data_IF_015130727260
#
_entry.id   IF_015130727260
#
_cell.length_a   1.000
_cell.length_b   1.000
_cell.length_c   1.000
_cell.angle_alpha   90.00
_cell.angle_beta   90.00
_cell.angle_gamma   90.00
#
_symmetry.space_group_name_H-M   'P 1'
#
loop_
_entity.id
_entity.type
_entity.pdbx_description
1 polymer ?
#
# COMPACT_ATOMS: atom_id res chain seq x y z
N UNK A 1 -36.53 -53.22 -41.50
CA UNK A 1 -35.27 -53.46 -40.65
C UNK A 1 -34.61 -52.68 -41.26
N UNK A 2 -34.34 -51.44 -40.35
CA UNK A 2 -33.97 -51.32 -39.28
C UNK A 2 -31.70 -51.33 -39.22
N UNK A 3 -31.23 -50.36 -39.39
CA UNK A 3 -30.52 -49.65 -38.52
C UNK A 3 -29.39 -49.02 -39.22
N UNK A 4 -29.11 -47.78 -39.41
CA UNK A 4 -28.37 -46.90 -38.47
C UNK A 4 -27.00 -47.36 -38.34
N UNK A 5 -26.26 -46.60 -38.78
CA UNK A 5 -24.97 -46.17 -38.61
C UNK A 5 -24.07 -44.90 -38.68
N UNK A 6 -24.64 -44.54 -37.15
CA UNK A 6 -24.08 -42.77 -37.39
C UNK A 6 -23.64 -42.68 -36.19
N UNK A 7 -22.47 -41.62 -35.10
CA UNK A 7 -21.97 -41.96 -34.15
C UNK A 7 -20.82 -42.40 -33.05
N UNK A 8 -19.75 -41.70 -34.03
CA UNK A 8 -18.39 -41.71 -33.44
C UNK A 8 -17.53 -40.73 -33.27
N UNK A 9 -17.75 -39.57 -33.31
CA UNK A 9 -16.85 -38.25 -33.49
C UNK A 9 -17.26 -37.21 -32.47
N UNK A 10 -17.07 -36.65 -31.68
CA UNK A 10 -17.46 -35.81 -30.60
C UNK A 10 -17.78 -36.30 -29.12
N UNK A 11 -16.12 -36.57 -28.68
CA UNK A 11 -16.18 -36.71 -27.37
C UNK A 11 -14.69 -36.38 -26.82
N UNK A 12 -13.58 -35.83 -27.37
CA UNK A 12 -12.30 -35.20 -26.94
C UNK A 12 -12.08 -33.93 -26.74
N UNK A 13 -13.07 -33.22 -26.72
CA UNK A 13 -12.96 -31.58 -27.02
C UNK A 13 -13.49 -30.63 -26.10
N UNK A 14 -14.17 -31.04 -24.95
CA UNK A 14 -14.53 -30.40 -23.81
C UNK A 14 -14.12 -30.78 -23.05
N UNK A 15 -12.83 -31.37 -22.45
CA UNK A 15 -12.30 -31.76 -21.07
C UNK A 15 -10.60 -30.68 -20.54
N UNK A 16 -10.41 -30.07 -21.85
CA UNK A 16 -9.35 -28.97 -21.57
C UNK A 16 -9.60 -27.65 -21.35
N UNK A 17 -10.87 -27.22 -20.67
CA UNK A 17 -11.12 -26.01 -21.14
C UNK A 17 -11.67 -25.75 -19.61
N UNK A 18 -11.04 -26.66 -18.45
CA UNK A 18 -11.52 -26.51 -16.95
C UNK A 18 -10.84 -26.69 -16.23
N UNK A 19 -9.31 -26.93 -16.54
CA UNK A 19 -8.46 -26.96 -15.85
C UNK A 19 -7.57 -25.47 -15.41
N UNK A 20 -7.94 -24.65 -16.63
CA UNK A 20 -6.94 -23.16 -16.96
C UNK A 20 -7.36 -22.15 -15.74
N UNK A 21 -8.64 -22.43 -15.28
CA UNK A 21 -9.18 -21.49 -13.93
C UNK A 21 -8.69 -21.50 -12.39
N UNK A 22 -7.48 -22.14 -12.51
CA UNK A 22 -7.32 -22.76 -10.73
C UNK A 22 -6.28 -22.29 -10.07
N UNK A 23 -5.29 -20.95 -10.96
CA UNK A 23 -3.72 -21.14 -10.55
C UNK A 23 -3.44 -19.69 -10.80
N UNK A 24 -3.79 -18.73 -10.27
CA UNK A 24 -3.50 -17.83 -10.01
C UNK A 24 -4.00 -16.65 -8.53
N UNK A 25 -3.73 -17.25 -7.48
CA UNK A 25 -3.92 -16.52 -6.29
C UNK A 25 -2.20 -16.20 -6.16
N UNK A 26 -1.95 -15.70 -6.90
CA UNK A 26 -0.47 -14.89 -6.99
C UNK A 26 -0.39 -14.03 -4.98
N UNK A 27 -0.11 -14.62 -4.57
CA UNK A 27 -0.26 -13.73 -3.15
C UNK A 27 0.17 -12.65 -3.09
N UNK A 28 -0.68 -11.47 -3.38
CA UNK A 28 -0.21 -10.00 -3.33
C UNK A 28 0.54 -9.96 -2.17
N UNK A 29 2.39 -9.85 -2.33
CA UNK A 29 3.00 -9.50 -1.15
C UNK A 29 2.69 -8.20 -0.79
N UNK A 30 2.20 -7.56 0.28
CA UNK A 30 2.02 -6.61 1.31
C UNK A 30 2.97 -5.79 1.65
N UNK A 31 3.49 -4.89 1.52
CA UNK A 31 4.82 -4.24 2.06
C UNK A 31 3.91 -3.69 3.29
N UNK A 32 4.14 -4.53 4.77
CA UNK A 32 3.75 -2.99 5.39
C UNK A 32 4.18 -2.45 6.32
N UNK A 33 3.66 -0.99 6.96
CA UNK A 33 4.53 -0.13 6.71
C UNK A 33 5.46 0.08 7.68
N UNK A 34 6.97 0.62 8.07
CA UNK A 34 7.73 0.81 9.02
C UNK A 34 6.51 1.56 10.95
N UNK A 35 6.87 1.13 11.20
CA UNK A 35 6.43 1.01 12.63
C UNK A 35 7.22 1.96 13.54
N UNK A 36 7.71 2.85 13.49
CA UNK A 36 8.22 3.97 14.42
C UNK A 36 7.29 4.45 15.72
N UNK A 37 7.71 4.14 16.91
CA UNK A 37 7.34 4.48 18.24
C UNK A 37 7.74 5.74 18.46
N UNK A 38 7.53 7.16 18.60
CA UNK A 38 7.51 8.09 19.04
C UNK A 38 8.02 8.43 20.34
N UNK A 39 9.06 7.71 21.35
CA UNK A 39 9.22 8.05 22.19
C UNK A 39 10.45 8.92 22.49
N UNK A 40 10.77 9.63 22.99
CA UNK A 40 12.60 10.10 23.75
C UNK A 40 13.69 9.63 22.92
N UNK A 41 13.73 8.43 22.94
CA UNK A 41 14.69 7.70 22.07
C UNK A 41 13.47 6.60 20.62
N UNK A 42 13.68 7.42 19.50
CA UNK A 42 12.48 6.55 18.68
C UNK A 42 13.01 5.01 18.57
N UNK A 43 11.88 4.49 18.23
CA UNK A 43 12.04 2.65 18.09
C UNK A 43 10.87 2.56 17.04
N UNK A 44 11.68 1.17 16.51
CA UNK A 44 11.46 0.47 15.50
C UNK A 44 10.62 -0.36 15.92
N UNK A 45 9.09 -0.93 15.95
CA UNK A 45 8.43 -2.04 16.09
C UNK A 45 8.55 -2.71 15.04
N UNK A 46 8.51 -4.15 15.39
CA UNK A 46 9.09 -5.49 14.52
C UNK A 46 7.33 -6.08 13.84
N UNK A 47 6.17 -5.54 14.45
CA UNK A 47 4.54 -5.78 13.69
C UNK A 47 3.92 -4.46 14.05
N UNK A 48 2.70 -4.97 13.26
CA UNK A 48 1.69 -3.65 13.26
C UNK A 48 1.08 -3.82 14.88
N UNK A 49 0.61 -2.58 15.30
CA UNK A 49 0.13 -2.68 16.68
C UNK A 49 -1.27 -3.44 16.40
N UNK A 50 -1.52 -4.39 17.91
CA UNK A 50 -2.49 -5.31 17.70
C UNK A 50 -4.21 -4.70 17.45
N UNK A 51 -3.64 -3.23 18.54
CA UNK A 51 -4.90 -2.73 17.83
C UNK A 51 -5.30 -2.70 16.41
N UNK A 52 -4.50 -2.18 15.69
CA UNK A 52 -4.66 -1.67 14.25
C UNK A 52 -5.05 -3.18 13.65
N UNK A 53 -4.47 -4.24 13.83
CA UNK A 53 -5.35 -5.66 13.58
C UNK A 53 -6.38 -5.84 13.67
N UNK A 54 -6.88 -5.17 15.03
CA UNK A 54 -8.39 -5.80 15.21
C UNK A 54 -9.46 -4.71 14.59
N UNK A 55 -8.90 -3.64 14.49
CA UNK A 55 -9.95 -2.22 13.60
C UNK A 55 -9.50 -2.91 11.86
N UNK A 56 -8.30 -3.47 11.27
CA UNK A 56 -8.97 -4.13 9.82
C UNK A 56 -9.16 -4.85 9.88
N UNK A 57 -9.08 -5.91 10.85
CA UNK A 57 -10.18 -7.15 11.12
C UNK A 57 -11.81 -6.68 11.09
N UNK A 58 -12.33 -6.05 11.85
CA UNK A 58 -13.45 -5.14 11.59
C UNK A 58 -13.95 -4.42 10.71
N UNK A 59 -12.90 -3.51 9.68
CA UNK A 59 -13.08 -3.50 8.76
C UNK A 59 -13.32 -4.22 7.73
N UNK A 60 -12.49 -5.24 7.55
CA UNK A 60 -13.05 -6.69 6.50
C UNK A 60 -14.03 -7.23 6.88
N UNK A 61 -14.58 -7.11 8.20
CA UNK A 61 -15.84 -7.94 8.65
C UNK A 61 -16.86 -7.33 8.09
N UNK A 62 -17.06 -5.86 8.14
CA UNK A 62 -17.66 -5.08 8.14
C UNK A 62 -17.87 -4.28 6.56
N UNK A 63 -16.87 -4.86 5.60
CA UNK A 63 -16.88 -3.82 4.46
C UNK A 63 -17.67 -3.84 3.31
N UNK A 64 -18.37 -2.70 3.25
CA UNK A 64 -19.55 -2.81 1.94
C UNK A 64 -18.84 -2.52 0.64
N UNK A 65 -19.27 -2.41 -0.22
CA UNK A 65 -18.70 -2.73 -1.88
C UNK A 65 -18.54 -1.31 -1.87
N UNK A 66 -18.61 0.18 -1.10
CA UNK A 66 -17.94 1.05 -1.60
C UNK A 66 -17.31 2.26 -0.41
N UNK A 67 -17.63 1.64 0.72
CA UNK A 67 -17.43 2.12 2.32
C UNK A 67 -16.84 1.38 2.99
N UNK A 68 -15.68 1.94 4.01
CA UNK A 68 -14.92 1.61 4.74
C UNK A 68 -15.72 2.24 6.29
N UNK A 69 -16.56 1.56 6.87
CA UNK A 69 -16.54 2.18 8.14
C UNK A 69 -15.72 2.15 9.36
N UNK A 70 -14.99 3.16 9.93
CA UNK A 70 -13.64 2.88 10.74
C UNK A 70 -14.78 3.19 12.30
N UNK A 71 -14.40 2.44 13.41
CA UNK A 71 -15.14 2.18 14.51
C UNK A 71 -14.49 3.83 14.88
N UNK A 72 -15.82 4.04 16.05
CA UNK A 72 -15.49 5.45 16.78
C UNK A 72 -14.47 5.20 18.39
N UNK A 73 -14.16 5.99 18.49
CA UNK A 73 -13.53 6.19 19.86
C UNK A 73 -12.03 5.97 19.96
N UNK A 74 -11.83 5.55 18.49
CA UNK A 74 -10.18 5.21 18.24
C UNK A 74 -9.04 6.74 19.00
N UNK A 75 -7.69 5.87 19.03
CA UNK A 75 -7.15 7.01 19.77
C UNK A 75 -5.86 7.27 18.38
N UNK A 76 -5.12 8.22 18.55
CA UNK A 76 -4.15 8.34 17.63
C UNK A 76 -2.91 7.29 17.14
N UNK A 77 -2.48 6.39 18.05
CA UNK A 77 -2.25 5.43 18.47
C UNK A 77 -2.28 4.57 17.63
N UNK A 78 -4.28 4.76 17.42
CA UNK A 78 -4.43 3.10 16.51
C UNK A 78 -4.64 3.59 14.87
N UNK A 79 -4.80 5.30 14.97
CA UNK A 79 -5.38 5.94 14.11
C UNK A 79 -4.21 5.84 12.79
N UNK A 80 -3.43 6.70 13.63
CA UNK A 80 -1.73 7.07 12.74
C UNK A 80 -1.60 5.45 11.94
N UNK A 81 -1.10 4.35 12.59
CA UNK A 81 -0.36 3.81 11.54
C UNK A 81 -1.83 2.76 11.33
N UNK A 82 -3.18 3.00 11.26
CA UNK A 82 -4.24 2.48 10.97
C UNK A 82 -4.22 3.15 9.23
N UNK A 83 -4.38 4.32 9.23
CA UNK A 83 -3.95 5.41 8.45
C UNK A 83 -3.01 4.90 7.55
N UNK A 84 -1.63 5.20 7.63
CA UNK A 84 -0.57 4.54 6.96
C UNK A 84 -0.69 2.87 6.18
N UNK A 85 -1.43 2.27 7.05
CA UNK A 85 -1.59 0.73 6.07
C UNK A 85 -2.41 1.08 5.39
N UNK A 86 -3.95 1.59 5.16
CA UNK A 86 -4.94 1.94 4.42
C UNK A 86 -4.22 3.25 3.36
N UNK A 87 -3.66 3.60 3.21
CA UNK A 87 -2.76 4.88 2.28
C UNK A 87 -1.45 3.86 1.68
N UNK A 88 -1.42 3.03 2.39
CA UNK A 88 0.29 2.05 1.96
C UNK A 88 1.01 3.33 2.27
N UNK A 89 1.16 4.08 3.42
CA UNK A 89 2.89 4.85 3.35
C UNK A 89 3.83 3.20 4.19
N UNK A 90 4.82 3.85 3.68
CA UNK A 90 5.95 2.85 3.76
C UNK A 90 6.11 2.94 5.43
N UNK A 91 5.90 4.47 6.03
CA UNK A 91 6.52 4.29 7.55
C UNK A 91 5.36 4.94 8.59
N UNK A 92 5.04 4.61 9.30
CA UNK A 92 3.82 5.24 10.19
C UNK A 92 4.84 5.58 11.56
N UNK A 93 4.88 6.92 12.26
CA UNK A 93 5.29 8.01 13.79
C UNK A 93 4.28 7.57 14.50
N UNK A 94 4.45 6.35 15.29
CA UNK A 94 2.82 5.93 16.04
C UNK A 94 3.21 6.88 17.49
N UNK A 95 2.28 7.72 17.51
CA UNK A 95 2.66 8.11 18.88
C UNK A 95 2.31 7.29 20.55
N UNK A 96 3.32 7.80 21.82
CA UNK A 96 2.94 7.60 22.79
C UNK A 96 1.55 7.77 23.56
N UNK A 97 1.04 8.55 23.09
CA UNK A 97 -0.27 9.28 24.14
C UNK A 97 -1.07 9.67 23.25
N UNK A 98 -2.23 9.80 23.12
CA UNK A 98 -3.19 10.89 22.42
C UNK A 98 -3.06 11.95 22.61
N UNK A 99 -2.78 12.71 23.64
CA UNK A 99 -2.01 14.06 24.13
C UNK A 99 -0.97 14.26 23.20
N UNK A 100 0.03 13.62 23.04
CA UNK A 100 1.16 13.66 22.13
C UNK A 100 1.03 14.69 20.85
N UNK A 101 1.57 16.02 20.96
CA UNK A 101 1.30 16.97 19.88
C UNK A 101 3.05 17.09 19.62
N UNK A 102 3.94 15.93 19.68
CA UNK A 102 5.39 16.19 19.30
C UNK A 102 5.25 16.78 17.84
N UNK A 103 5.98 17.95 17.47
CA UNK A 103 6.12 19.07 16.54
C UNK A 103 7.84 18.61 15.85
N UNK A 104 8.16 18.17 14.37
CA UNK A 104 9.39 18.85 14.40
C UNK A 104 9.49 20.05 13.95
N UNK A 105 10.32 21.10 14.66
CA UNK A 105 10.37 22.40 14.02
C UNK A 105 11.69 22.31 13.31
N UNK A 106 11.90 22.47 12.04
CA UNK A 106 13.04 22.86 11.49
C UNK A 106 13.81 21.50 10.97
N UNK A 107 12.97 20.73 10.98
CA UNK A 107 14.10 19.21 10.97
C UNK A 107 13.91 18.90 9.24
N UNK A 108 15.24 18.55 8.80
CA UNK A 108 15.20 18.36 7.02
C UNK A 108 13.91 16.92 6.75
N UNK A 109 12.92 17.22 6.10
CA UNK A 109 12.24 16.18 5.22
C UNK A 109 12.65 15.74 4.48
N UNK A 110 12.92 14.26 4.32
CA UNK A 110 12.87 13.57 2.97
C UNK A 110 11.38 13.46 2.44
N UNK A 111 10.74 14.09 1.16
CA UNK A 111 9.73 14.12 0.89
C UNK A 111 9.80 13.57 -0.20
N UNK A 112 8.94 12.26 -0.77
CA UNK A 112 8.66 11.28 -1.86
C UNK A 112 7.34 11.71 -2.21
N UNK A 113 7.30 11.34 -3.39
CA UNK A 113 6.10 12.16 -4.32
C UNK A 113 5.85 10.76 -5.58
N UNK A 114 4.84 9.97 -5.55
CA UNK A 114 4.91 8.78 -6.29
C UNK A 114 3.78 9.62 -7.63
N UNK A 115 4.56 9.83 -8.86
CA UNK A 115 3.16 10.20 -9.55
C UNK A 115 3.24 9.13 -10.73
N UNK A 116 2.33 8.86 -10.93
CA UNK A 116 1.09 8.38 -12.30
C UNK A 116 1.89 8.75 -13.40
N UNK A 117 2.02 8.52 -14.82
CA UNK A 117 2.18 9.12 -15.47
C UNK A 117 1.55 7.65 -16.36
N UNK A 118 0.40 8.85 -17.85
CA UNK A 118 -0.57 8.03 -18.50
C UNK A 118 -0.20 8.95 -19.85
N UNK A 119 0.19 7.52 -20.65
CA UNK A 119 1.23 7.90 -22.01
C UNK A 119 -0.28 8.52 -22.76
N UNK A 120 -1.46 7.71 -22.72
CA UNK A 120 -2.74 8.05 -23.83
C UNK A 120 -3.24 9.58 -23.42
N UNK A 121 -2.77 10.16 -21.94
CA UNK A 121 -3.11 11.33 -21.74
C UNK A 121 -1.93 12.63 -22.37
N UNK A 122 -1.23 12.48 -23.01
CA UNK A 122 0.06 12.74 -23.58
C UNK A 122 1.16 13.26 -22.43
N UNK A 123 0.93 12.10 -21.66
CA UNK A 123 2.23 11.89 -20.58
C UNK A 123 1.98 12.62 -19.46
N UNK A 124 0.44 12.91 -19.43
CA UNK A 124 -0.32 13.69 -17.87
C UNK A 124 0.39 12.78 -17.22
N UNK A 125 0.54 13.52 -15.77
CA UNK A 125 1.19 13.49 -14.47
C UNK A 125 0.57 13.43 -13.53
N UNK A 126 0.01 12.39 -12.63
CA UNK A 126 -0.69 12.43 -11.56
C UNK A 126 -0.95 11.97 -10.29
N UNK A 127 0.10 13.37 -8.92
CA UNK A 127 0.16 12.30 -8.14
C UNK A 127 -0.90 11.34 -7.56
N UNK A 128 -0.13 10.58 -6.96
CA UNK A 128 -1.12 9.16 -6.66
C UNK A 128 -0.66 9.30 -4.88
N UNK A 129 0.88 9.16 -4.49
CA UNK A 129 0.87 9.48 -3.30
C UNK A 129 1.91 10.89 -2.48
N UNK A 130 1.90 11.30 -1.66
CA UNK A 130 2.88 12.08 -1.15
C UNK A 130 3.15 11.61 0.21
N UNK A 131 3.82 11.88 0.72
CA UNK A 131 4.38 11.75 2.41
C UNK A 131 5.84 12.29 2.62
N UNK A 132 6.54 12.50 3.76
CA UNK A 132 7.05 13.29 4.20
C UNK A 132 7.69 11.97 5.13
N UNK A 133 9.32 11.87 5.79
CA UNK A 133 9.60 11.05 6.46
C UNK A 133 10.85 11.76 6.81
N UNK A 134 11.09 12.75 8.12
CA UNK A 134 12.35 13.23 9.15
C UNK A 134 13.31 12.51 9.02
N UNK A 135 14.23 13.39 8.50
CA UNK A 135 15.73 12.84 8.34
C UNK A 135 16.36 12.07 9.48
N UNK A 136 15.97 13.10 10.58
CA UNK A 136 16.52 12.20 11.84
C UNK A 136 16.14 11.06 12.35
N UNK A 137 14.81 10.87 11.99
CA UNK A 137 13.66 9.47 12.12
C UNK A 137 14.12 8.37 11.04
N UNK A 138 15.15 7.93 9.78
CA UNK A 138 15.59 7.59 9.20
C UNK A 138 16.73 6.08 9.06
N UNK A 139 15.84 5.33 9.74
CA UNK A 139 16.70 4.35 9.29
C UNK A 139 17.02 3.60 7.92
N UNK A 140 18.10 2.32 8.59
CA UNK A 140 18.32 2.18 6.87
C UNK A 140 17.49 1.47 5.88
N UNK A 141 16.33 1.44 6.38
CA UNK A 141 15.10 0.81 5.70
C UNK A 141 14.29 1.75 5.42
N UNK A 142 14.40 3.17 5.70
CA UNK A 142 13.82 4.24 5.08
C UNK A 142 14.85 5.29 4.33
N UNK A 143 16.23 4.99 4.18
CA UNK A 143 16.98 5.73 3.13
C UNK A 143 16.54 6.08 1.69
N UNK A 144 17.01 7.10 0.96
CA UNK A 144 16.02 7.57 0.32
C UNK A 144 15.83 6.61 -1.20
N UNK A 145 17.10 5.80 -1.73
CA UNK A 145 16.85 4.93 -2.18
C UNK A 145 16.43 3.82 -2.52
N UNK A 146 16.28 3.13 -0.83
CA UNK A 146 15.47 2.02 -0.35
C UNK A 146 13.53 2.64 -0.93
N UNK A 147 13.63 3.62 -0.11
CA UNK A 147 12.37 4.70 -0.34
C UNK A 147 11.69 4.34 -1.48
N UNK A 148 12.42 4.90 -2.59
CA UNK A 148 12.16 5.28 -4.02
C UNK A 148 12.01 3.74 -4.66
N UNK A 149 12.80 2.52 -4.74
CA UNK A 149 12.74 1.45 -5.26
C UNK A 149 11.83 0.75 -4.50
N UNK A 150 11.37 0.77 -3.29
CA UNK A 150 10.30 -0.13 -2.77
C UNK A 150 9.17 0.84 -3.60
N UNK A 151 8.74 1.89 -3.14
CA UNK A 151 7.50 2.76 -3.59
C UNK A 151 7.09 2.57 -5.39
N UNK A 152 8.46 2.60 -5.87
CA UNK A 152 8.42 2.07 -7.55
C UNK A 152 7.93 0.68 -7.83
N UNK A 153 8.34 -0.28 -6.92
CA UNK A 153 7.91 -1.89 -7.37
C UNK A 153 6.66 -2.23 -6.84
N UNK A 154 6.42 -1.71 -5.58
CA UNK A 154 5.22 -1.68 -5.44
C UNK A 154 4.13 -1.25 -6.14
N UNK A 155 3.85 0.72 -6.51
CA UNK A 155 2.78 0.38 -7.46
C UNK A 155 3.46 0.22 -8.83
N UNK A 156 4.18 -0.02 -9.90
CA UNK A 156 4.36 -1.03 -10.57
C UNK A 156 3.68 -2.02 -10.85
N UNK A 157 3.90 -3.33 -9.78
CA UNK A 157 3.47 -4.42 -9.92
C UNK A 157 2.14 -4.50 -9.52
N UNK A 158 1.30 -3.32 -9.08
CA UNK A 158 0.28 -2.94 -9.00
C UNK A 158 -0.54 -2.96 -10.30
N UNK A 159 0.28 -1.84 -10.82
CA UNK A 159 -0.54 -1.27 -12.17
C UNK A 159 -0.22 -3.07 -13.61
N UNK A 160 0.71 -3.43 -12.98
CA UNK A 160 0.54 -4.97 -13.72
C UNK A 160 -0.52 -5.43 -14.05
N UNK A 161 -0.44 -6.07 -12.21
CA UNK A 161 -1.98 -6.75 -11.92
C UNK A 161 -3.21 -5.85 -12.25
N UNK A 162 -3.42 -5.19 -12.55
CA UNK A 162 -5.08 -4.47 -12.92
C UNK A 162 -4.69 -3.95 -14.53
N UNK A 163 -3.45 -4.31 -15.09
CA UNK A 163 -3.14 -5.05 -16.63
C UNK A 163 -3.49 -3.18 -17.27
N UNK A 164 -3.01 -2.23 -16.53
CA UNK A 164 -2.81 -0.68 -16.96
C UNK A 164 -1.76 -0.24 -17.87
N UNK A 165 -1.90 -1.07 -19.14
CA UNK A 165 -0.92 -1.17 -20.24
C UNK A 165 -0.70 0.48 -20.11
N UNK A 166 0.14 1.27 -20.67
CA UNK A 166 0.58 2.43 -21.11
C UNK A 166 0.78 3.30 -19.47
N UNK A 167 0.42 2.60 -18.77
CA UNK A 167 0.45 3.71 -17.06
C UNK A 167 1.87 3.22 -16.40
N UNK A 168 2.73 4.40 -15.97
CA UNK A 168 4.18 4.27 -15.57
C UNK A 168 3.98 4.57 -13.97
N UNK A 169 4.92 4.59 -12.97
CA UNK A 169 5.19 5.16 -12.15
C UNK A 169 6.50 5.83 -11.58
N UNK A 170 6.32 6.71 -11.49
CA UNK A 170 7.67 7.59 -11.24
C UNK A 170 8.30 8.17 -9.56
N UNK A 171 8.98 7.75 -8.86
CA UNK A 171 8.75 8.35 -8.06
C UNK A 171 10.38 9.47 -7.53
N UNK A 172 9.67 10.70 -7.45
CA UNK A 172 10.12 12.01 -7.10
C UNK A 172 10.89 12.24 -5.52
N UNK A 173 11.69 12.53 -5.02
CA UNK A 173 12.58 12.85 -3.88
C UNK A 173 13.03 13.84 -3.91
N UNK A 174 12.35 14.84 -2.78
CA UNK A 174 13.65 16.22 -2.24
C UNK A 174 13.60 16.23 -0.92
N UNK A 175 14.43 17.14 -0.45
CA UNK A 175 14.89 17.45 0.81
C UNK A 175 14.29 19.20 0.92
N UNK A 176 13.66 19.13 2.64
CA UNK A 176 13.14 20.00 2.56
C UNK A 176 12.77 20.81 3.82
N UNK A 177 12.65 21.55 4.48
CA UNK A 177 12.76 21.96 5.72
C UNK A 177 11.59 22.94 5.64
N UNK A 178 10.44 22.03 6.70
CA UNK A 178 9.47 23.22 6.80
C UNK A 178 9.56 23.59 8.08
N UNK A 179 8.74 24.93 8.85
CA UNK A 179 8.48 25.39 9.94
C UNK A 179 7.81 24.81 11.13
N UNK A 180 6.77 23.90 10.45
CA UNK A 180 6.65 22.85 11.42
C UNK A 180 6.16 21.85 10.38
N UNK A 181 6.35 20.40 11.32
CA UNK A 181 6.07 19.12 10.77
C UNK A 181 4.72 18.34 11.59
N UNK A 182 3.52 18.20 11.62
CA UNK A 182 3.25 17.41 12.48
C UNK A 182 3.48 16.18 12.10
N UNK A 183 3.78 15.41 13.41
CA UNK A 183 3.65 13.83 13.26
C UNK A 183 2.77 13.18 13.89
#
# INVERSE_FOLDING_TARGET
MLKKRQDKLGFRHEQRDAEEKCNHAQTRETVWPTFIILSDTPKKRSSAPEDVLKVLQHILDNLQDVCISVPTGLTSQTLVPLAAVLLEYLVAYVPTSPEQTSFLSNEALDVYECLLIVDELGNSKQPLLKFSSPACLAIDELAPEKVIETLASLFTNRLRQEKCDGWTIRVDHSVQCLDRVAL
#
